data_IF_581708300051
#
_entry.id   IF_581708300051
#
_cell.length_a   1.000
_cell.length_b   1.000
_cell.length_c   1.000
_cell.angle_alpha   90.00
_cell.angle_beta   90.00
_cell.angle_gamma   90.00
#
_symmetry.space_group_name_H-M   'P 1'
#
loop_
_entity.id
_entity.type
_entity.pdbx_description
1 polymer ?
#
# COMPACT_ATOMS: atom_id res chain seq x y z
N UNK A 1 -8.02 50.49 -10.75
CA UNK A 1 -7.85 48.92 -10.25
C UNK A 1 -6.66 48.32 -9.85
N UNK A 2 -6.62 48.31 -8.65
CA UNK A 2 -5.39 47.80 -7.25
C UNK A 2 -5.61 46.51 -7.54
N UNK A 3 -4.33 45.66 -7.90
CA UNK A 3 -4.27 44.22 -8.03
C UNK A 3 -3.74 43.92 -6.75
N UNK A 4 -4.26 43.12 -5.69
CA UNK A 4 -3.70 42.95 -4.13
C UNK A 4 -2.56 41.84 -4.40
N UNK A 5 -1.30 42.11 -3.74
CA UNK A 5 -0.49 41.76 -3.89
C UNK A 5 -0.54 40.36 -2.65
N UNK A 6 -1.00 39.46 -3.39
CA UNK A 6 -1.41 38.12 -1.74
C UNK A 6 -0.30 37.36 -1.74
N UNK A 7 0.09 38.00 -0.27
CA UNK A 7 1.25 37.44 0.37
C UNK A 7 0.84 35.82 0.27
N UNK A 8 2.32 35.51 -0.41
CA UNK A 8 1.94 33.46 -0.07
C UNK A 8 2.56 33.61 1.53
N UNK A 9 1.35 33.10 2.20
CA UNK A 9 1.70 32.60 3.70
C UNK A 9 2.81 31.34 3.61
N UNK A 10 4.10 32.21 4.47
CA UNK A 10 4.92 31.04 4.47
C UNK A 10 4.25 29.74 5.52
N UNK A 11 4.29 28.81 4.53
CA UNK A 11 3.83 27.65 5.11
C UNK A 11 4.67 27.18 6.73
N UNK A 12 3.82 26.65 7.50
CA UNK A 12 4.65 26.69 8.70
C UNK A 12 5.49 25.33 8.52
N UNK A 13 6.92 24.97 9.55
CA UNK A 13 7.71 24.67 8.85
C UNK A 13 7.91 22.92 9.71
N UNK A 14 7.43 22.28 8.55
CA UNK A 14 7.19 20.44 9.34
C UNK A 14 7.82 19.98 10.23
N UNK A 15 6.88 19.97 11.50
CA UNK A 15 8.13 19.43 12.38
C UNK A 15 8.53 17.52 11.45
N UNK A 16 9.90 17.73 11.28
CA UNK A 16 10.65 16.28 11.15
C UNK A 16 10.04 15.50 11.28
N UNK A 17 9.79 14.67 9.90
CA UNK A 17 8.84 13.39 10.21
C UNK A 17 9.86 12.29 11.03
N UNK A 18 9.39 12.21 11.78
CA UNK A 18 10.28 11.73 13.11
C UNK A 18 10.94 9.90 12.92
N UNK A 19 12.10 9.73 12.74
CA UNK A 19 12.56 8.49 12.35
C UNK A 19 11.84 7.17 13.48
N UNK A 20 10.89 7.33 14.24
CA UNK A 20 9.70 6.69 14.57
C UNK A 20 9.16 5.99 13.51
N UNK A 21 8.47 7.14 12.50
CA UNK A 21 7.79 6.71 11.30
C UNK A 21 8.21 5.74 10.32
N UNK A 22 9.45 5.92 10.03
CA UNK A 22 10.31 4.73 8.94
C UNK A 22 10.09 3.27 9.97
N UNK A 23 10.61 2.92 10.84
CA UNK A 23 10.63 1.92 11.88
C UNK A 23 9.05 1.26 12.41
N UNK A 24 8.45 2.08 12.26
CA UNK A 24 6.78 1.37 12.07
C UNK A 24 6.39 0.86 10.70
N UNK A 25 6.63 1.66 10.10
CA UNK A 25 6.60 1.61 8.63
C UNK A 25 7.33 0.26 7.92
N UNK A 26 8.67 0.08 7.95
CA UNK A 26 9.19 -1.00 7.91
C UNK A 26 9.06 -2.65 8.67
N UNK A 27 8.65 -2.16 9.96
CA UNK A 27 7.64 -3.58 10.32
C UNK A 27 6.50 -3.87 10.07
N UNK A 28 5.49 -3.22 8.94
CA UNK A 28 4.24 -2.93 8.42
C UNK A 28 4.40 -3.63 7.36
N UNK A 29 5.27 -3.05 6.54
CA UNK A 29 5.35 -3.46 4.79
C UNK A 29 6.37 -4.06 4.44
N UNK A 30 7.72 -4.20 5.15
CA UNK A 30 8.98 -4.85 5.08
C UNK A 30 9.53 -3.86 4.55
N UNK A 31 10.47 -4.11 3.02
CA UNK A 31 11.18 -2.99 2.90
C UNK A 31 11.11 -1.60 2.31
N UNK A 32 11.28 -0.50 3.46
CA UNK A 32 10.77 0.45 3.07
C UNK A 32 11.29 1.08 2.10
N UNK A 33 10.84 1.49 0.62
CA UNK A 33 11.23 1.81 -0.82
C UNK A 33 12.10 3.04 -0.44
N UNK A 34 13.07 3.51 -0.69
CA UNK A 34 13.82 4.31 -1.28
C UNK A 34 13.20 6.18 -1.38
N UNK A 35 11.93 5.77 -2.09
CA UNK A 35 11.65 7.33 -2.29
C UNK A 35 10.75 7.74 -1.11
N UNK A 36 10.25 6.32 -0.44
CA UNK A 36 9.35 7.19 1.18
C UNK A 36 10.65 7.48 1.94
N UNK A 37 11.93 6.46 2.09
CA UNK A 37 12.64 7.53 2.64
C UNK A 37 13.49 9.24 2.35
N UNK A 38 13.26 9.36 1.00
CA UNK A 38 13.62 10.48 0.60
C UNK A 38 12.73 11.77 0.81
N UNK A 39 11.37 10.84 0.85
CA UNK A 39 10.56 11.99 1.25
C UNK A 39 10.48 12.38 2.79
N UNK A 40 10.96 11.66 3.61
CA UNK A 40 11.12 12.21 4.92
C UNK A 40 11.93 13.14 5.10
N UNK A 41 12.73 13.66 4.32
CA UNK A 41 13.67 14.74 4.07
C UNK A 41 13.55 15.53 3.29
N UNK A 42 12.87 15.46 2.11
CA UNK A 42 12.60 16.43 0.84
C UNK A 42 11.49 17.34 0.94
N UNK A 43 10.63 16.26 1.54
CA UNK A 43 8.96 16.81 1.39
C UNK A 43 8.07 15.72 2.43
N UNK A 44 8.43 16.21 3.79
CA UNK A 44 7.90 15.50 5.32
C UNK A 44 6.42 15.76 5.05
N UNK A 45 5.69 16.77 4.88
CA UNK A 45 4.69 16.64 4.93
C UNK A 45 3.63 15.99 3.90
N UNK A 46 4.27 15.65 2.76
CA UNK A 46 4.20 14.98 1.97
C UNK A 46 3.81 13.25 2.61
N UNK A 47 5.22 13.14 3.02
CA UNK A 47 5.09 11.72 3.78
C UNK A 47 3.90 11.69 4.69
N UNK A 48 3.53 12.49 5.79
CA UNK A 48 2.87 12.54 7.00
C UNK A 48 1.55 12.31 6.09
N UNK A 49 1.37 13.19 5.02
CA UNK A 49 -0.17 12.69 4.21
C UNK A 49 -0.64 11.32 4.11
N UNK A 50 0.77 10.62 3.06
CA UNK A 50 0.67 9.82 2.84
C UNK A 50 -0.03 8.08 3.69
N UNK A 51 1.01 8.91 4.93
CA UNK A 51 0.84 7.83 5.28
C UNK A 51 -0.32 7.94 6.79
N UNK A 52 -0.66 9.32 6.38
CA UNK A 52 -2.29 8.86 7.40
C UNK A 52 -3.67 8.82 6.64
N UNK A 53 -3.30 8.77 5.06
CA UNK A 53 -3.99 8.20 4.26
C UNK A 53 -4.04 6.72 4.18
N UNK A 54 -3.10 6.25 4.15
CA UNK A 54 -2.84 4.99 3.77
C UNK A 54 -3.28 3.84 5.27
N UNK A 55 -3.22 4.53 6.36
CA UNK A 55 -3.69 4.52 7.62
C UNK A 55 -5.42 4.18 8.02
N UNK A 56 -5.58 5.30 7.29
CA UNK A 56 -6.93 5.69 6.72
C UNK A 56 -7.94 3.81 6.29
N UNK A 57 -7.28 3.98 5.04
CA UNK A 57 -7.74 3.09 4.02
C UNK A 57 -7.64 1.44 4.72
N UNK A 58 -6.68 1.61 5.49
CA UNK A 58 -6.02 0.30 6.20
C UNK A 58 -7.00 0.03 7.43
N UNK A 59 -7.80 0.60 8.15
CA UNK A 59 -8.33 0.80 9.37
C UNK A 59 -9.60 -0.02 9.03
N UNK A 60 -9.89 -0.86 10.04
CA UNK A 60 -11.35 -1.75 9.77
C UNK A 60 -12.45 -1.06 9.87
N UNK A 61 -13.41 -1.37 8.89
CA UNK A 61 -14.53 -0.44 8.80
C UNK A 61 -15.63 -1.79 8.41
N UNK A 62 -16.94 -1.43 7.37
CA UNK A 62 -17.78 -2.12 6.88
C UNK A 62 -16.73 -3.53 6.04
N UNK A 63 -15.79 -3.29 5.88
CA UNK A 63 -14.80 -4.14 5.92
C UNK A 63 -13.98 -4.34 6.64
N UNK A 64 -13.29 -5.35 6.90
CA UNK A 64 -12.09 -5.67 7.72
C UNK A 64 -10.36 -5.73 6.84
N UNK A 65 -10.01 -5.32 7.29
CA UNK A 65 -8.41 -5.30 7.28
C UNK A 65 -8.06 -6.62 5.92
N UNK A 66 -8.57 -7.85 6.73
CA UNK A 66 -8.31 -9.29 6.09
C UNK A 66 -9.37 -9.14 4.81
N UNK A 67 -10.21 -8.35 4.65
CA UNK A 67 -11.06 -8.34 3.01
C UNK A 67 -10.73 -7.44 2.32
N UNK A 68 -10.31 -6.02 2.73
CA UNK A 68 -9.29 -5.05 1.85
C UNK A 68 -8.39 -5.71 1.41
N UNK A 69 -7.39 -6.72 2.17
CA UNK A 69 -6.03 -7.23 1.56
C UNK A 69 -6.39 -8.06 0.45
N UNK A 70 -7.32 -8.99 0.80
CA UNK A 70 -7.78 -9.65 -0.02
C UNK A 70 -8.17 -8.99 -1.72
N UNK A 71 -9.18 -7.85 -1.88
CA UNK A 71 -9.24 -7.39 -2.93
C UNK A 71 -7.53 -6.27 -3.24
N UNK A 72 -6.97 -6.15 -2.46
CA UNK A 72 -5.92 -6.16 -2.89
C UNK A 72 -4.93 -6.55 -3.86
N UNK A 73 -4.98 -7.88 -3.57
CA UNK A 73 -4.02 -8.58 -4.22
C UNK A 73 -4.60 -8.90 -5.14
N UNK A 74 -6.09 -9.25 -5.41
CA UNK A 74 -7.12 -9.02 -6.75
C UNK A 74 -6.76 -7.67 -7.77
N UNK A 75 -6.34 -6.84 -7.13
CA UNK A 75 -6.26 -5.55 -8.30
C UNK A 75 -5.06 -5.78 -8.27
N UNK A 76 -4.07 -6.14 -7.63
CA UNK A 76 -2.51 -6.65 -8.09
C UNK A 76 -2.05 -7.06 -9.37
N UNK A 77 -2.78 -8.69 -9.09
CA UNK A 77 -2.68 -9.48 -9.71
C UNK A 77 -3.53 -9.51 -11.07
N UNK A 78 -4.60 -8.75 -11.13
CA UNK A 78 -5.09 -8.46 -12.86
C UNK A 78 -4.79 -6.76 -13.09
N UNK A 79 -3.75 -6.33 -12.48
CA UNK A 79 -3.28 -5.41 -13.07
C UNK A 79 -1.43 -5.85 -13.87
N UNK A 80 -1.03 -7.13 -13.10
CA UNK A 80 0.08 -8.11 -13.23
C UNK A 80 1.34 -7.13 -12.85
N UNK A 81 1.33 -6.75 -11.82
CA UNK A 81 2.13 -5.35 -11.39
C UNK A 81 3.40 -6.52 -9.92
N UNK A 82 4.51 -6.63 -10.56
CA UNK A 82 5.19 -7.46 -9.81
C UNK A 82 5.29 -7.10 -8.57
N UNK A 83 5.17 -5.70 -8.34
CA UNK A 83 6.00 -5.12 -6.75
C UNK A 83 4.38 -4.82 -5.87
N UNK A 84 3.34 -4.52 -7.27
CA UNK A 84 2.09 -5.06 -5.74
C UNK A 84 2.05 -5.83 -5.79
N UNK A 85 2.11 -7.05 -6.26
CA UNK A 85 1.31 -8.20 -5.86
C UNK A 85 2.66 -8.58 -5.14
N UNK A 86 3.58 -8.58 -4.81
CA UNK A 86 4.47 -9.10 -4.15
C UNK A 86 4.10 -8.61 -2.47
N UNK A 87 4.10 -6.96 -2.52
CA UNK A 87 3.77 -6.39 -1.88
C UNK A 87 2.67 -6.45 -0.73
N UNK A 88 1.59 -6.91 -1.43
CA UNK A 88 0.28 -7.55 -1.10
C UNK A 88 0.26 -8.43 -0.40
N UNK A 89 1.18 -9.69 -1.07
CA UNK A 89 1.08 -11.16 -0.30
C UNK A 89 2.27 -11.30 0.90
N UNK A 90 3.49 -10.29 1.01
CA UNK A 90 3.78 -10.15 1.83
C UNK A 90 3.47 -9.69 3.46
N UNK A 91 2.50 -8.69 3.07
CA UNK A 91 1.42 -8.33 4.34
C UNK A 91 0.60 -8.84 4.96
N UNK A 92 0.06 -10.23 3.64
CA UNK A 92 -1.41 -10.91 3.56
C UNK A 92 -0.98 -11.49 4.83
N UNK A 93 -0.31 -12.64 5.50
CA UNK A 93 -0.07 -13.23 6.56
C UNK A 93 -0.34 -12.44 7.89
N UNK A 94 0.49 -11.05 7.69
CA UNK A 94 0.38 -10.21 8.69
C UNK A 94 -1.42 -9.98 9.22
N UNK A 95 -2.00 -9.81 8.45
CA UNK A 95 -3.69 -9.51 8.68
C UNK A 95 -4.29 -10.90 8.89
N UNK A 96 -3.97 -11.91 8.56
CA UNK A 96 -4.89 -13.31 8.92
C UNK A 96 -5.37 -13.75 7.53
N UNK A 97 -4.63 -13.60 6.41
CA UNK A 97 -4.74 -14.32 5.16
C UNK A 97 -4.04 -15.61 5.15
N UNK A 98 -5.25 -16.47 4.57
CA UNK A 98 -4.88 -17.85 4.49
C UNK A 98 -4.40 -17.90 2.72
N UNK A 99 -3.48 -18.88 2.40
CA UNK A 99 -3.19 -19.44 1.11
C UNK A 99 -4.19 -19.46 0.12
N UNK A 100 -5.57 -20.28 1.02
CA UNK A 100 -6.49 -20.85 0.26
C UNK A 100 -7.67 -19.64 0.20
N UNK A 101 -7.96 -18.84 0.97
CA UNK A 101 -8.63 -17.45 0.78
C UNK A 101 -7.88 -16.56 -0.67
N UNK A 102 -6.93 -16.77 -0.34
CA UNK A 102 -6.14 -15.81 -2.08
C UNK A 102 -6.37 -16.31 -3.14
N UNK A 103 -6.02 -17.16 -3.00
CA UNK A 103 -6.65 -18.68 -4.33
C UNK A 103 -7.59 -18.47 -4.81
N UNK A 104 -8.53 -18.30 -3.67
CA UNK A 104 -10.01 -18.22 -3.65
C UNK A 104 -10.03 -16.86 -4.87
N UNK A 105 -9.66 -15.84 -4.29
CA UNK A 105 -9.86 -13.81 -4.50
C UNK A 105 -9.21 -14.57 -6.09
N UNK A 106 -7.89 -15.07 -6.61
CA UNK A 106 -7.56 -15.11 -7.36
C UNK A 106 -8.67 -15.69 -9.09
N UNK A 107 -9.12 -16.96 -8.18
CA UNK A 107 -9.90 -17.43 -9.15
C UNK A 107 -11.21 -16.21 -9.33
N UNK A 108 -11.80 -15.48 -8.63
CA UNK A 108 -12.59 -14.56 -8.73
C UNK A 108 -11.60 -13.01 -10.16
N UNK A 109 -10.30 -13.22 -9.54
CA UNK A 109 -9.66 -12.59 -10.68
C UNK A 109 -9.56 -13.05 -12.14
N UNK A 110 -9.21 -14.26 -11.85
CA UNK A 110 -9.37 -15.40 -13.39
C UNK A 110 -10.65 -14.93 -14.06
N UNK A 111 -11.86 -14.87 -13.74
CA UNK A 111 -13.24 -14.48 -14.13
C UNK A 111 -13.45 -13.52 -15.00
N UNK A 112 -13.04 -12.13 -14.02
CA UNK A 112 -12.64 -11.13 -14.63
C UNK A 112 -11.76 -10.19 -15.54
N UNK A 113 -10.47 -10.85 -15.47
CA UNK A 113 -9.23 -10.40 -16.35
C UNK A 113 -8.13 -11.33 -17.06
N UNK A 114 -9.01 -12.51 -17.25
CA UNK A 114 -8.44 -13.46 -17.72
C UNK A 114 -7.54 -14.55 -16.99
N UNK A 115 -6.75 -16.00 -17.86
CA UNK A 115 -5.92 -16.45 -17.16
C UNK A 115 -4.22 -15.91 -16.62
N UNK A 116 -4.30 -14.84 -17.75
CA UNK A 116 -3.00 -14.52 -17.61
C UNK A 116 -2.93 -13.50 -16.11
N UNK A 117 -4.09 -12.93 -15.67
CA UNK A 117 -3.89 -12.41 -14.11
C UNK A 117 -3.71 -13.51 -12.74
N UNK A 118 -4.25 -14.81 -13.04
CA UNK A 118 -4.39 -15.66 -12.41
C UNK A 118 -3.24 -16.27 -12.07
N UNK A 119 -2.32 -16.80 -13.39
CA UNK A 119 -1.13 -17.59 -13.13
C UNK A 119 -0.43 -16.62 -12.75
N UNK A 120 0.05 -15.31 -12.70
CA UNK A 120 0.62 -14.24 -12.24
C UNK A 120 0.77 -13.74 -10.56
N UNK A 121 -0.83 -13.96 -10.44
CA UNK A 121 -0.84 -13.92 -9.01
C UNK A 121 -0.48 -15.09 -8.43
N UNK A 122 -0.79 -16.63 -9.11
CA UNK A 122 -0.52 -17.70 -8.00
C UNK A 122 0.80 -17.86 -8.27
N UNK A 123 1.68 -17.89 -9.08
CA UNK A 123 3.23 -17.95 -9.04
C UNK A 123 3.64 -17.33 -7.81
N UNK A 124 3.25 -16.02 -7.61
CA UNK A 124 3.82 -15.22 -6.96
C UNK A 124 3.52 -15.88 -5.26
N UNK A 125 2.00 -15.92 -5.27
CA UNK A 125 1.49 -16.52 -3.88
C UNK A 125 2.36 -17.68 -3.68
N UNK A 126 2.62 -18.83 -4.49
CA UNK A 126 3.49 -19.94 -4.33
C UNK A 126 4.60 -19.72 -3.94
N UNK A 127 5.54 -18.55 -4.73
CA UNK A 127 6.77 -18.46 -3.91
C UNK A 127 6.76 -17.38 -2.58
N UNK A 128 5.89 -16.57 -2.65
CA UNK A 128 6.12 -15.95 -0.60
C UNK A 128 5.33 -16.34 0.02
N UNK A 129 4.48 -17.38 -0.16
CA UNK A 129 4.03 -17.97 0.80
C UNK A 129 3.50 -19.63 0.83
N UNK A 130 4.69 -19.64 1.13
CA UNK A 130 4.89 -21.18 1.75
C UNK A 130 4.71 -21.36 3.15
#
# INVERSE_FOLDING_TARGET
MAAGKKTVAKKPAAKKASGRGLGKLEKQIGHVPKFFRELTTKEPEMFNLVMRFEKHIWDDGKLSKKTKKLIAIAIAAALRDQHAVRAQLMGAKNVGCTKAEIEEALRVTFLLSGMPAYVYGKAQLDDVMK
#
